data_IF_741897336069
#
_entry.id   IF_741897336069
#
_cell.length_a   1.000
_cell.length_b   1.000
_cell.length_c   1.000
_cell.angle_alpha   90.00
_cell.angle_beta   90.00
_cell.angle_gamma   90.00
#
_symmetry.space_group_name_H-M   'P 1'
#
loop_
_entity.id
_entity.type
_entity.pdbx_description
1 polymer ?
#
# COMPACT_ATOMS: atom_id res chain seq x y z
N UNK A 1 -10.24 11.03 27.93
CA UNK A 1 -10.51 11.66 26.97
C UNK A 1 -9.02 10.67 26.39
N UNK A 2 -8.68 10.31 25.01
CA UNK A 2 -8.29 9.45 24.50
C UNK A 2 -6.52 9.70 24.78
N UNK A 3 -5.60 9.63 24.96
CA UNK A 3 -4.23 9.75 25.39
C UNK A 3 -3.74 10.57 24.54
N UNK A 4 -3.37 10.48 23.29
CA UNK A 4 -2.81 11.22 22.11
C UNK A 4 -3.17 12.74 22.55
N UNK A 5 -4.49 12.94 22.61
CA UNK A 5 -5.20 14.48 23.08
C UNK A 5 -4.74 15.14 23.97
N UNK A 6 -4.51 14.11 24.96
CA UNK A 6 -4.49 14.68 26.63
C UNK A 6 -2.87 14.83 26.66
N UNK A 7 -2.07 14.16 25.56
CA UNK A 7 -0.73 14.59 25.77
C UNK A 7 -0.53 16.10 24.77
N UNK A 8 -0.88 15.78 24.11
CA UNK A 8 -1.23 17.15 23.07
C UNK A 8 -1.77 18.59 23.89
N UNK A 9 -2.77 18.22 25.24
CA UNK A 9 -3.01 19.73 25.44
C UNK A 9 -1.88 19.96 26.46
N UNK A 10 -1.07 18.81 26.96
CA UNK A 10 -0.16 19.28 28.29
C UNK A 10 1.15 20.23 27.54
N UNK A 11 1.30 19.61 26.24
CA UNK A 11 2.48 19.87 25.64
C UNK A 11 1.83 21.80 25.07
N UNK A 12 0.46 21.97 24.91
CA UNK A 12 0.17 23.50 24.71
C UNK A 12 -0.03 24.28 26.22
N UNK A 13 -0.34 23.55 27.13
CA UNK A 13 0.30 24.30 28.19
C UNK A 13 1.61 24.92 28.64
N UNK A 14 2.50 24.43 28.29
CA UNK A 14 4.00 24.24 28.20
C UNK A 14 4.19 25.03 27.06
N UNK A 15 3.93 24.76 25.69
CA UNK A 15 4.02 25.96 24.31
C UNK A 15 3.06 26.17 24.26
N UNK A 16 1.77 27.20 24.14
CA UNK A 16 0.69 27.72 23.80
C UNK A 16 1.04 27.97 22.31
N UNK A 17 2.06 27.49 21.34
CA UNK A 17 1.94 27.68 19.90
C UNK A 17 2.48 26.26 19.20
N UNK A 18 2.69 25.08 20.28
CA UNK A 18 2.95 23.96 19.03
C UNK A 18 1.59 23.93 18.33
N UNK A 19 2.05 23.78 17.04
CA UNK A 19 1.03 22.86 16.33
C UNK A 19 0.41 21.64 16.56
N UNK A 20 -0.59 21.03 16.10
CA UNK A 20 -0.92 19.49 16.40
C UNK A 20 0.18 18.66 15.40
N UNK A 21 0.22 19.41 14.29
CA UNK A 21 1.65 18.86 13.44
C UNK A 21 3.01 18.47 13.56
N UNK A 22 2.95 19.71 14.75
CA UNK A 22 4.56 19.76 14.96
C UNK A 22 4.30 18.93 16.47
N UNK A 23 3.55 18.78 17.28
CA UNK A 23 3.36 17.61 17.90
C UNK A 23 3.44 16.36 17.57
N UNK A 24 2.79 16.49 16.61
CA UNK A 24 3.06 14.67 15.74
C UNK A 24 4.03 14.76 15.46
N UNK A 25 5.14 15.58 14.37
CA UNK A 25 6.41 15.36 14.27
C UNK A 25 7.23 14.96 15.00
N UNK A 26 7.32 15.40 16.25
CA UNK A 26 8.17 15.28 17.30
C UNK A 26 8.28 14.23 17.78
N UNK A 27 6.91 13.44 17.81
CA UNK A 27 7.05 12.35 18.70
C UNK A 27 6.78 10.86 17.51
N UNK A 28 6.75 11.19 16.37
CA UNK A 28 6.71 10.10 15.89
C UNK A 28 7.50 10.21 14.65
N UNK A 29 8.04 10.91 14.30
CA UNK A 29 9.04 11.25 13.04
C UNK A 29 10.62 11.88 13.51
N UNK A 30 10.65 12.41 14.51
CA UNK A 30 12.21 12.78 15.07
C UNK A 30 12.47 11.46 16.18
N UNK A 31 13.79 11.41 16.30
CA UNK A 31 14.67 10.50 16.99
C UNK A 31 14.11 10.60 18.32
N UNK A 32 13.98 9.22 18.60
CA UNK A 32 12.95 8.94 20.10
C UNK A 32 14.43 9.46 21.01
N UNK A 33 13.93 10.42 22.21
CA UNK A 33 14.71 11.03 23.24
C UNK A 33 14.22 10.66 24.67
N UNK A 34 15.15 9.96 25.09
CA UNK A 34 14.47 9.71 26.86
C UNK A 34 14.68 10.64 27.63
N UNK A 35 14.05 11.43 28.19
CA UNK A 35 14.23 12.26 28.91
C UNK A 35 12.64 12.27 30.14
N UNK A 36 12.76 13.16 30.52
CA UNK A 36 11.08 13.44 31.38
C UNK A 36 9.60 13.15 30.74
N UNK A 37 9.84 12.98 29.57
CA UNK A 37 8.36 13.08 28.86
C UNK A 37 8.37 11.25 28.02
N UNK A 38 9.26 11.31 28.03
CA UNK A 38 9.43 9.53 27.67
C UNK A 38 8.33 8.39 27.80
N UNK A 39 8.49 8.60 29.35
CA UNK A 39 7.19 7.68 29.71
C UNK A 39 5.73 7.68 29.81
N UNK A 40 5.59 8.82 29.40
CA UNK A 40 4.63 9.09 28.81
C UNK A 40 4.25 9.12 26.95
N UNK A 41 5.69 9.27 26.62
CA UNK A 41 5.45 9.07 25.01
C UNK A 41 5.26 7.35 24.69
N UNK A 42 5.47 6.66 24.88
CA UNK A 42 5.55 5.06 25.09
C UNK A 42 3.98 4.96 25.46
N UNK A 43 3.19 5.32 26.14
CA UNK A 43 1.66 5.47 25.52
C UNK A 43 1.42 5.93 25.09
N UNK A 44 1.98 6.51 23.93
CA UNK A 44 1.30 7.30 22.87
C UNK A 44 0.59 5.94 21.81
N UNK A 45 0.04 6.09 21.48
CA UNK A 45 -0.78 5.46 20.09
C UNK A 45 0.49 5.20 19.19
N UNK A 46 0.58 4.07 18.58
CA UNK A 46 1.20 3.88 17.32
C UNK A 46 2.79 3.25 17.81
N UNK A 47 3.33 3.82 18.75
CA UNK A 47 4.69 3.60 19.22
C UNK A 47 5.42 2.11 19.83
N UNK A 48 4.15 0.96 19.86
CA UNK A 48 4.42 -0.10 19.74
C UNK A 48 4.25 -0.99 18.60
N UNK A 49 4.90 -1.99 18.29
CA UNK A 49 5.14 -2.22 17.25
C UNK A 49 3.95 -3.62 17.01
N UNK A 50 3.40 -4.37 17.63
CA UNK A 50 1.53 -4.12 17.63
C UNK A 50 0.78 -3.48 16.86
N UNK A 51 1.02 -2.38 16.48
CA UNK A 51 0.38 -1.18 16.43
C UNK A 51 0.07 -0.83 15.19
N UNK A 52 1.36 -1.83 14.39
CA UNK A 52 0.84 -1.70 12.80
C UNK A 52 0.04 -2.65 12.52
N UNK A 53 -0.77 -3.22 13.30
CA UNK A 53 -2.27 -4.02 12.80
C UNK A 53 -3.31 -3.46 13.02
N UNK A 54 -2.99 -1.91 12.74
CA UNK A 54 -4.38 -0.86 13.21
C UNK A 54 -4.71 -0.41 11.76
N UNK A 55 -3.64 -0.72 10.96
CA UNK A 55 -3.86 0.21 9.68
C UNK A 55 -4.72 -1.29 8.58
N UNK A 56 -4.76 -2.63 9.00
CA UNK A 56 -5.63 -3.26 8.80
C UNK A 56 -6.93 -3.58 9.26
N UNK A 57 -7.48 -2.51 10.32
CA UNK A 57 -8.57 -2.74 10.68
C UNK A 57 -9.69 -1.33 10.61
N UNK A 58 -9.40 -0.51 9.23
CA UNK A 58 -9.78 -0.03 8.18
C UNK A 58 -10.38 -0.55 7.20
N UNK A 59 -10.49 -1.83 6.79
CA UNK A 59 -10.84 -2.95 5.96
C UNK A 59 -12.61 -3.26 6.83
N UNK A 60 -13.38 -2.55 6.45
CA UNK A 60 -14.91 -2.77 6.65
C UNK A 60 -14.70 -3.83 6.61
N UNK A 61 -15.71 -4.50 7.65
CA UNK A 61 -16.27 -5.93 7.46
C UNK A 61 -17.46 -6.27 5.93
N UNK A 62 -17.00 -6.25 5.53
CA UNK A 62 -17.53 -6.47 3.75
C UNK A 62 -17.45 -7.73 4.70
N UNK A 63 -19.14 -7.94 4.57
CA UNK A 63 -19.73 -9.70 4.75
C UNK A 63 -19.43 -9.89 3.08
N UNK A 64 -18.65 -10.99 2.81
CA UNK A 64 -18.24 -11.74 1.82
C UNK A 64 -19.82 -12.11 0.86
N UNK A 65 -20.28 -11.64 0.19
CA UNK A 65 -21.74 -11.53 -0.71
C UNK A 65 -21.02 -12.54 -1.86
N UNK A 66 -21.02 -13.57 -1.00
CA UNK A 66 -21.30 -15.15 -2.55
C UNK A 66 -22.08 -14.70 -3.13
N UNK A 67 -22.09 -14.04 -4.27
CA UNK A 67 -22.98 -14.04 -5.30
C UNK A 67 -22.98 -14.90 -6.34
N UNK A 68 -23.89 -16.53 -6.48
CA UNK A 68 -23.25 -17.07 -7.30
C UNK A 68 -23.80 -16.77 -8.57
N UNK A 69 -22.40 -16.83 -9.29
CA UNK A 69 -22.31 -16.17 -10.86
C UNK A 69 -22.77 -17.40 -11.87
N UNK A 70 -23.75 -17.07 -12.51
CA UNK A 70 -24.45 -18.08 -13.44
C UNK A 70 -23.03 -18.60 -14.68
N UNK A 71 -23.26 -20.27 -14.23
CA UNK A 71 -22.26 -20.94 -14.96
C UNK A 71 -21.83 -19.97 -15.97
N UNK A 72 -20.67 -20.07 -17.01
CA UNK A 72 -20.45 -18.83 -18.34
C UNK A 72 -21.43 -20.13 -19.33
N UNK A 73 -22.09 -19.37 -19.71
CA UNK A 73 -22.49 -19.70 -21.34
C UNK A 73 -21.56 -20.19 -21.85
N UNK A 74 -20.85 -21.27 -21.97
CA UNK A 74 -20.22 -21.81 -23.18
C UNK A 74 -20.50 -21.40 -24.64
N UNK A 75 -20.53 -20.77 -25.15
CA UNK A 75 -21.16 -20.72 -26.73
C UNK A 75 -20.00 -21.49 -27.76
N UNK A 76 -19.88 -22.54 -28.20
CA UNK A 76 -18.81 -23.54 -28.57
C UNK A 76 -18.69 -22.22 -30.08
N UNK A 77 -17.99 -20.91 -30.14
CA UNK A 77 -17.35 -20.40 -31.31
C UNK A 77 -16.90 -21.33 -32.17
N UNK A 78 -17.34 -21.39 -33.13
CA UNK A 78 -16.44 -22.34 -34.04
C UNK A 78 -15.51 -21.17 -35.03
N UNK A 79 -14.41 -21.41 -34.43
CA UNK A 79 -13.28 -20.57 -35.20
C UNK A 79 -12.32 -21.30 -36.66
N UNK A 80 -12.92 -21.15 -37.69
CA UNK A 80 -12.31 -21.06 -38.94
C UNK A 80 -10.61 -21.31 -38.75
N UNK A 81 -9.85 -21.85 -38.40
CA UNK A 81 -8.48 -22.09 -38.38
C UNK A 81 -8.21 -21.64 -39.91
N UNK A 82 -7.59 -20.40 -40.22
CA UNK A 82 -7.03 -20.50 -41.37
C UNK A 82 -5.38 -21.23 -41.44
N UNK A 83 -5.37 -22.28 -43.03
CA UNK A 83 -4.13 -22.20 -42.84
C UNK A 83 -3.01 -21.66 -43.88
N UNK A 84 -2.08 -20.96 -43.20
CA UNK A 84 -1.21 -19.86 -44.19
C UNK A 84 -0.53 -20.54 -45.51
N UNK A 85 -0.73 -20.24 -46.32
CA UNK A 85 0.18 -21.18 -47.17
C UNK A 85 1.45 -20.75 -47.73
N UNK A 86 1.07 -19.14 -47.59
CA UNK A 86 2.46 -18.30 -47.81
C UNK A 86 3.30 -17.92 -46.32
N UNK A 87 3.74 -18.93 -45.91
CA UNK A 87 4.33 -18.15 -44.42
C UNK A 87 5.53 -17.32 -45.59
N UNK A 88 6.22 -16.25 -45.07
CA UNK A 88 7.40 -15.76 -44.58
C UNK A 88 8.15 -16.97 -44.59
N UNK A 89 9.17 -17.04 -45.68
CA UNK A 89 10.45 -17.79 -45.33
C UNK A 89 11.92 -17.28 -44.27
N UNK A 90 11.23 -15.68 -43.67
CA UNK A 90 12.03 -15.30 -42.58
C UNK A 90 11.33 -15.20 -40.76
N UNK A 91 11.73 -15.70 -40.38
CA UNK A 91 11.24 -15.61 -39.09
C UNK A 91 10.29 -14.12 -38.23
N UNK A 92 9.53 -14.18 -37.93
CA UNK A 92 9.04 -12.91 -37.62
C UNK A 92 9.82 -11.63 -36.64
N UNK A 93 10.76 -12.58 -36.12
CA UNK A 93 11.70 -11.93 -35.28
C UNK A 93 13.23 -11.80 -36.57
N UNK A 94 13.23 -11.84 -37.68
CA UNK A 94 14.28 -11.65 -38.24
C UNK A 94 14.35 -9.91 -38.87
N UNK A 95 13.19 -9.48 -38.36
CA UNK A 95 12.74 -7.87 -39.11
C UNK A 95 13.58 -6.56 -38.02
N UNK A 96 13.52 -7.20 -36.33
CA UNK A 96 13.98 -6.26 -35.75
C UNK A 96 15.58 -6.84 -34.99
N UNK A 97 16.39 -7.37 -35.83
CA UNK A 97 17.48 -7.49 -35.53
C UNK A 97 18.18 -6.36 -34.97
N UNK A 98 19.53 -6.35 -33.87
CA UNK A 98 20.19 -5.56 -34.28
C UNK A 98 21.72 -5.49 -35.13
N UNK A 99 22.23 -4.36 -35.16
CA UNK A 99 23.46 -4.82 -36.53
C UNK A 99 24.47 -5.65 -36.05
N UNK A 100 24.72 -6.66 -36.53
CA UNK A 100 25.65 -7.85 -35.96
C UNK A 100 26.98 -7.46 -36.72
N UNK A 101 27.93 -7.66 -35.34
CA UNK A 101 29.22 -6.89 -35.81
C UNK A 101 30.12 -8.21 -36.89
N UNK A 102 30.40 -7.52 -37.65
CA UNK A 102 31.57 -8.23 -38.47
C UNK A 102 32.20 -9.17 -37.81
N UNK A 103 32.78 -10.43 -38.07
CA UNK A 103 34.02 -11.40 -37.64
C UNK A 103 35.51 -11.76 -38.42
#
# INVERSE_FOLDING_TARGET
MPVLVSHFKEHRQEDRNISFWAFIKIHYFSKTVIDEDYPRDQQLPLKDADSCQLIVKTLCECQLLATELPAPVTDARHFSSYREKNKPQFHSFDIFQPPRVPA
#
